data_IF_101143685027
#
_entry.id   IF_101143685027
#
_cell.length_a   1.000
_cell.length_b   1.000
_cell.length_c   1.000
_cell.angle_alpha   90.00
_cell.angle_beta   90.00
_cell.angle_gamma   90.00
#
_symmetry.space_group_name_H-M   'P 1'
#
loop_
_entity.id
_entity.type
_entity.pdbx_description
1 polymer ?
#
# COMPACT_ATOMS: atom_id res chain seq x y z
N UNK A 1 31.57 19.51 17.28
CA UNK A 1 30.16 19.44 17.30
C UNK A 1 29.49 18.57 17.72
N UNK A 2 28.68 18.32 18.63
CA UNK A 2 27.57 17.60 19.07
C UNK A 2 26.82 17.13 18.31
N UNK A 3 27.08 15.84 17.94
CA UNK A 3 26.13 15.63 16.83
C UNK A 3 24.64 14.60 17.48
N UNK A 4 25.04 13.79 18.60
CA UNK A 4 23.81 13.10 19.80
C UNK A 4 23.37 14.38 20.21
N UNK A 5 23.16 15.85 20.27
CA UNK A 5 22.17 16.71 20.99
C UNK A 5 21.47 17.36 19.89
N UNK A 6 22.04 17.16 18.59
CA UNK A 6 21.28 17.58 17.49
C UNK A 6 20.17 16.57 17.23
N UNK A 7 20.87 14.81 17.16
CA UNK A 7 19.54 14.05 16.80
C UNK A 7 18.67 14.21 18.61
N UNK A 8 18.86 14.23 19.53
CA UNK A 8 18.18 14.32 20.34
C UNK A 8 16.81 15.58 20.46
N UNK A 9 17.35 16.71 19.61
CA UNK A 9 16.63 17.81 19.41
C UNK A 9 15.41 17.32 18.65
N UNK A 10 15.97 16.78 17.29
CA UNK A 10 14.95 16.68 16.23
C UNK A 10 14.06 15.23 17.29
N UNK A 11 14.26 14.17 17.84
CA UNK A 11 13.36 13.58 18.30
C UNK A 11 12.40 13.86 19.14
N UNK A 12 13.18 15.17 20.18
CA UNK A 12 12.50 15.44 20.86
C UNK A 12 10.93 16.81 20.18
N UNK A 13 11.60 17.23 19.64
CA UNK A 13 10.30 18.03 18.75
C UNK A 13 9.36 16.97 18.63
N UNK A 14 9.80 15.64 17.73
CA UNK A 14 8.64 14.75 16.74
C UNK A 14 7.92 14.40 18.22
N UNK A 15 8.28 14.16 19.47
CA UNK A 15 7.66 14.06 21.08
C UNK A 15 6.74 15.02 21.12
N UNK A 16 6.81 16.23 21.12
CA UNK A 16 6.30 17.22 21.65
C UNK A 16 5.27 17.48 20.54
N UNK A 17 5.18 17.03 18.67
CA UNK A 17 4.20 17.13 18.02
C UNK A 17 3.26 16.09 18.34
N UNK A 18 3.25 15.48 18.60
CA UNK A 18 3.08 13.81 18.85
C UNK A 18 3.01 12.72 17.97
N UNK A 19 4.06 13.11 16.94
CA UNK A 19 4.47 12.34 15.48
C UNK A 19 5.55 11.08 15.77
N UNK A 20 6.00 10.96 17.10
CA UNK A 20 7.01 10.19 17.29
C UNK A 20 6.07 8.52 17.14
N UNK A 21 6.74 7.95 16.31
CA UNK A 21 6.49 6.30 15.83
C UNK A 21 6.61 5.60 17.40
N UNK A 22 6.05 4.78 17.83
CA UNK A 22 6.20 3.55 18.94
C UNK A 22 5.93 2.26 17.74
N UNK A 23 6.77 1.44 17.28
CA UNK A 23 6.75 -0.08 16.78
C UNK A 23 6.59 -0.98 17.92
N UNK A 24 4.88 -1.58 18.30
CA UNK A 24 4.62 -2.35 19.01
C UNK A 24 5.48 -3.93 18.61
N UNK A 25 6.32 -4.44 19.32
CA UNK A 25 6.70 -5.78 19.05
C UNK A 25 5.46 -6.40 19.15
N UNK A 26 5.28 -7.15 17.65
CA UNK A 26 4.41 -8.33 17.61
C UNK A 26 4.97 -9.75 17.06
N UNK A 27 4.23 -10.39 17.52
CA UNK A 27 4.85 -12.15 17.00
C UNK A 27 2.85 -12.88 16.81
N UNK A 28 3.31 -12.58 15.21
CA UNK A 28 2.19 -13.23 14.54
C UNK A 28 1.36 -14.35 14.78
N UNK A 29 1.00 -15.28 15.00
CA UNK A 29 0.61 -16.87 15.04
C UNK A 29 -0.04 -17.38 13.97
N UNK A 30 0.68 -18.34 13.17
CA UNK A 30 -0.03 -19.48 12.29
C UNK A 30 -0.70 -19.63 12.50
N UNK A 31 -2.24 -19.40 11.75
CA UNK A 31 -3.40 -19.93 12.05
C UNK A 31 -4.22 -19.43 13.29
N UNK A 32 -4.19 -18.48 14.00
CA UNK A 32 -4.68 -17.70 14.37
C UNK A 32 -4.87 -15.79 13.93
N UNK A 33 -4.23 -15.77 13.10
CA UNK A 33 -4.18 -14.23 12.31
C UNK A 33 -6.02 -13.93 12.40
N UNK A 34 -6.15 -12.86 13.06
CA UNK A 34 -5.45 -11.51 12.76
C UNK A 34 -5.35 -11.19 14.34
N UNK A 35 -4.91 -12.35 15.10
CA UNK A 35 -4.27 -12.48 16.38
C UNK A 35 -3.00 -12.95 16.66
N UNK A 36 -2.03 -11.53 17.10
CA UNK A 36 -0.82 -12.01 17.18
C UNK A 36 -0.22 -11.58 19.08
N UNK A 37 1.02 -11.98 19.61
CA UNK A 37 1.27 -11.76 20.62
C UNK A 37 2.03 -10.62 20.60
N UNK A 38 1.66 -9.60 21.64
CA UNK A 38 2.44 -8.49 21.89
C UNK A 38 3.23 -8.09 22.97
N UNK A 39 4.34 -8.14 23.21
CA UNK A 39 5.76 -8.47 23.93
C UNK A 39 5.60 -6.74 24.37
N UNK A 40 5.15 -6.45 25.22
CA UNK A 40 5.40 -4.87 25.89
C UNK A 40 5.96 -5.20 27.45
N UNK A 41 6.25 -4.15 27.83
CA UNK A 41 6.55 -3.90 29.53
C UNK A 41 5.38 -4.56 30.48
N UNK A 42 5.79 -5.74 30.98
CA UNK A 42 5.04 -6.46 31.70
C UNK A 42 4.21 -7.68 31.15
N UNK A 43 4.92 -8.18 30.59
CA UNK A 43 4.62 -9.72 29.71
C UNK A 43 4.40 -9.44 28.09
N UNK A 44 3.44 -10.71 28.06
CA UNK A 44 3.30 -10.54 26.09
C UNK A 44 1.62 -11.09 26.49
N UNK A 45 1.21 -10.25 25.72
CA UNK A 45 -0.18 -10.11 25.88
C UNK A 45 -1.23 -10.38 24.09
N UNK A 46 -1.90 -11.39 24.32
CA UNK A 46 -2.78 -11.65 22.99
C UNK A 46 -3.50 -9.91 22.34
N UNK A 47 -3.46 -9.65 21.02
CA UNK A 47 -3.84 -8.47 20.74
C UNK A 47 -4.65 -8.81 18.94
N UNK A 48 -6.06 -8.16 18.92
CA UNK A 48 -6.16 -8.41 17.30
C UNK A 48 -6.06 -7.26 16.50
N UNK A 49 -5.10 -7.77 15.69
CA UNK A 49 -4.60 -6.31 14.71
C UNK A 49 -5.59 -6.02 13.80
N UNK A 50 -6.03 -4.96 13.48
CA UNK A 50 -6.78 -4.27 12.61
C UNK A 50 -6.03 -3.48 11.56
N UNK A 51 -4.84 -2.95 11.86
CA UNK A 51 -4.02 -1.89 10.53
C UNK A 51 -3.33 -2.84 9.95
N UNK A 52 -3.28 -4.18 9.49
CA UNK A 52 -2.26 -5.08 8.54
C UNK A 52 -3.01 -4.65 7.26
N UNK A 53 -1.32 -4.34 6.64
CA UNK A 53 -1.79 -4.29 5.30
C UNK A 53 -1.51 -6.24 4.35
N UNK A 54 -1.67 -7.30 4.99
CA UNK A 54 -1.92 -8.58 4.51
C UNK A 54 -3.68 -8.63 4.21
N UNK A 55 -4.14 -8.00 3.54
CA UNK A 55 -5.63 -7.61 3.62
C UNK A 55 -6.14 -9.05 3.34
N UNK A 56 -5.57 -10.17 2.51
CA UNK A 56 -6.30 -11.12 2.71
C UNK A 56 -6.02 -12.31 3.35
N UNK A 57 -4.96 -12.41 4.52
CA UNK A 57 -4.32 -12.93 5.10
C UNK A 57 -3.45 -13.99 4.64
N UNK A 58 -3.03 -13.78 2.90
CA UNK A 58 -2.62 -14.52 2.62
C UNK A 58 -1.52 -14.71 2.87
N UNK A 59 -0.62 -14.61 3.88
CA UNK A 59 1.05 -14.67 4.48
C UNK A 59 1.27 -15.97 5.44
N UNK A 60 -0.07 -16.40 5.66
CA UNK A 60 -0.77 -17.25 6.29
C UNK A 60 -1.07 -18.61 5.73
N UNK A 61 -1.80 -18.46 4.39
CA UNK A 61 -1.86 -19.56 3.56
C UNK A 61 -0.95 -20.40 3.33
N UNK A 62 -2.05 -21.77 3.56
CA UNK A 62 -1.71 -22.91 3.22
C UNK A 62 -0.33 -22.98 1.85
N UNK A 63 -1.07 -22.90 0.87
CA UNK A 63 -0.58 -22.63 -0.14
C UNK A 63 0.36 -21.85 -0.26
N UNK A 64 0.76 -20.83 0.40
CA UNK A 64 1.81 -19.62 -0.05
C UNK A 64 2.92 -20.44 1.04
N UNK A 65 2.60 -21.21 1.96
CA UNK A 65 3.74 -21.39 3.27
C UNK A 65 4.17 -22.83 3.28
N UNK A 66 3.40 -23.62 2.09
CA UNK A 66 3.95 -24.62 1.22
C UNK A 66 4.72 -24.29 0.11
N UNK A 67 4.40 -23.70 -0.75
CA UNK A 67 5.13 -23.02 -1.94
C UNK A 67 6.87 -22.62 -1.49
N UNK A 68 7.04 -21.97 -0.24
CA UNK A 68 7.84 -21.38 0.01
C UNK A 68 8.82 -22.60 1.27
N UNK A 69 7.90 -23.38 1.56
CA UNK A 69 8.83 -24.10 2.32
C UNK A 69 10.00 -25.26 1.29
N UNK A 70 9.12 -25.41 0.27
CA UNK A 70 9.67 -26.48 -0.70
C UNK A 70 10.82 -25.99 -1.46
N UNK A 71 10.66 -24.40 -1.62
CA UNK A 71 11.66 -23.83 -2.44
C UNK A 71 12.58 -23.48 -1.44
N UNK A 72 12.80 -23.62 -0.24
CA UNK A 72 14.18 -23.44 0.36
C UNK A 72 14.63 -24.64 0.69
N UNK A 73 13.54 -26.00 0.78
CA UNK A 73 14.55 -27.30 0.63
C UNK A 73 15.21 -27.72 -0.67
N UNK A 74 14.87 -26.85 -2.04
CA UNK A 74 15.12 -27.04 -3.39
C UNK A 74 16.36 -26.22 -3.77
N UNK A 75 16.76 -25.28 -3.25
CA UNK A 75 17.63 -23.92 -3.60
C UNK A 75 17.76 -23.57 -2.34
N UNK A 76 17.56 -23.03 -0.99
CA UNK A 76 18.43 -22.76 -0.11
C UNK A 76 17.19 -21.42 0.29
N UNK A 77 18.26 -20.70 0.94
CA UNK A 77 17.47 -19.54 1.47
C UNK A 77 17.43 -18.22 1.00
N UNK A 78 19.14 -18.05 0.28
CA UNK A 78 19.00 -16.70 -0.44
C UNK A 78 19.23 -16.81 -2.07
N UNK A 79 19.39 -15.32 -2.68
CA UNK A 79 19.32 -15.40 -4.34
C UNK A 79 20.46 -15.54 -4.80
N UNK A 80 21.57 -15.36 -3.56
CA UNK A 80 23.09 -15.02 -4.11
C UNK A 80 23.86 -14.28 -4.68
N UNK A 81 23.16 -12.78 -4.79
CA UNK A 81 23.18 -11.50 -5.68
C UNK A 81 22.21 -10.45 -6.03
N UNK A 82 22.49 -9.75 -6.76
CA UNK A 82 22.06 -8.87 -7.79
C UNK A 82 21.09 -9.80 -8.76
N UNK A 83 20.23 -9.24 -9.54
CA UNK A 83 19.90 -9.92 -10.55
C UNK A 83 20.78 -10.35 -11.65
N UNK A 84 21.43 -9.15 -12.44
CA UNK A 84 22.57 -9.90 -13.18
C UNK A 84 23.51 -10.87 -12.85
N UNK A 85 24.17 -10.68 -11.27
CA UNK A 85 25.27 -11.51 -10.63
C UNK A 85 24.68 -13.03 -10.34
N UNK A 86 24.27 -13.59 -10.79
CA UNK A 86 23.88 -14.92 -9.87
C UNK A 86 22.48 -14.92 -9.28
N UNK A 87 21.61 -13.87 -9.18
CA UNK A 87 20.44 -13.72 -8.82
C UNK A 87 19.28 -13.90 -9.20
N UNK A 88 19.48 -14.14 -10.63
CA UNK A 88 18.13 -14.07 -11.10
C UNK A 88 17.89 -16.07 -11.48
N UNK A 89 16.60 -16.45 -10.53
CA UNK A 89 16.34 -18.00 -10.31
C UNK A 89 15.54 -18.52 -11.29
N UNK A 90 15.52 -19.38 -11.53
CA UNK A 90 13.67 -20.22 -12.40
C UNK A 90 12.35 -19.40 -11.75
N UNK A 91 12.46 -19.25 -10.23
CA UNK A 91 11.18 -18.32 -9.24
C UNK A 91 11.37 -17.23 -9.89
N UNK A 92 12.16 -16.52 -10.53
CA UNK A 92 11.79 -15.07 -11.10
C UNK A 92 11.35 -14.96 -11.87
N UNK A 93 11.90 -15.89 -13.13
CA UNK A 93 11.22 -15.80 -14.32
C UNK A 93 9.99 -16.59 -14.32
N UNK A 94 9.65 -17.20 -13.57
CA UNK A 94 8.08 -17.74 -13.41
C UNK A 94 7.03 -16.89 -12.72
N UNK A 95 7.70 -16.22 -11.85
CA UNK A 95 6.81 -14.95 -11.56
C UNK A 95 6.43 -14.09 -12.05
N UNK A 96 7.41 -13.25 -12.89
CA UNK A 96 7.69 -12.27 -14.00
C UNK A 96 6.67 -12.82 -14.55
N UNK A 97 6.84 -13.98 -15.11
CA UNK A 97 5.57 -14.23 -16.68
C UNK A 97 4.35 -14.20 -16.06
N UNK A 98 4.00 -14.69 -14.88
CA UNK A 98 2.57 -14.87 -14.32
C UNK A 98 2.35 -13.42 -13.83
N UNK A 99 2.65 -12.26 -13.59
CA UNK A 99 2.79 -11.18 -13.37
C UNK A 99 2.19 -10.47 -14.37
N UNK A 100 2.98 -10.30 -15.58
CA UNK A 100 3.02 -10.35 -16.98
C UNK A 100 1.20 -10.50 -18.01
N UNK A 101 0.84 -11.68 -17.36
CA UNK A 101 -0.42 -12.50 -17.63
C UNK A 101 -1.12 -12.19 -16.65
N UNK A 102 -1.11 -11.92 -15.45
CA UNK A 102 -2.08 -11.43 -14.39
C UNK A 102 -2.90 -10.25 -15.15
N UNK A 103 -1.55 -9.09 -15.30
CA UNK A 103 -1.94 -7.84 -15.80
C UNK A 103 -2.10 -7.67 -17.61
N UNK A 104 -2.14 -8.47 -18.65
CA UNK A 104 -1.93 -9.02 -19.62
C UNK A 104 -1.46 -7.93 -19.98
N UNK A 105 -0.25 -7.79 -19.87
CA UNK A 105 1.27 -7.12 -20.71
C UNK A 105 2.18 -7.61 -21.11
N UNK A 106 2.96 -7.54 -22.17
CA UNK A 106 4.17 -8.66 -22.72
C UNK A 106 5.18 -9.11 -21.42
N UNK A 107 5.33 -7.91 -20.97
CA UNK A 107 6.69 -8.05 -19.49
C UNK A 107 6.14 -7.90 -18.20
N UNK A 108 6.79 -7.91 -17.09
CA UNK A 108 7.46 -7.53 -15.81
C UNK A 108 8.17 -7.52 -15.17
N UNK A 109 8.26 -6.93 -14.56
CA UNK A 109 9.86 -6.82 -13.57
C UNK A 109 9.50 -6.59 -11.73
N UNK A 110 10.19 -7.60 -11.59
CA UNK A 110 10.55 -7.99 -10.05
C UNK A 110 11.34 -6.74 -9.23
N UNK A 111 10.90 -6.09 -7.95
CA UNK A 111 11.84 -5.35 -7.47
C UNK A 111 11.82 -5.83 -5.81
N UNK A 112 12.79 -5.70 -5.08
CA UNK A 112 12.65 -5.67 -3.63
C UNK A 112 11.39 -5.17 -2.61
N UNK A 113 10.42 -3.95 -3.71
CA UNK A 113 9.76 -3.46 -2.86
C UNK A 113 8.63 -2.60 -4.20
N UNK A 114 7.56 -2.59 -3.68
CA UNK A 114 6.55 -1.59 -4.93
C UNK A 114 7.27 -0.18 -4.57
N UNK A 115 7.78 -0.11 -3.40
CA UNK A 115 8.35 1.61 -2.96
C UNK A 115 9.92 1.61 -4.03
N UNK A 116 10.54 0.61 -4.08
CA UNK A 116 11.73 1.00 -5.15
C UNK A 116 11.53 0.92 -6.32
N UNK A 117 9.97 -0.20 -7.12
CA UNK A 117 9.94 0.08 -8.40
C UNK A 117 9.43 1.30 -9.14
N UNK A 118 8.46 1.93 -7.94
CA UNK A 118 8.21 3.25 -8.37
C UNK A 118 9.42 4.40 -8.55
N UNK A 119 10.25 4.39 -7.44
CA UNK A 119 11.00 5.23 -7.30
C UNK A 119 12.18 4.78 -8.66
N UNK A 120 12.69 3.96 -9.02
CA UNK A 120 13.61 3.01 -10.17
C UNK A 120 12.76 3.37 -11.21
N UNK A 121 11.61 3.40 -11.61
CA UNK A 121 11.11 3.32 -12.59
C UNK A 121 10.58 4.94 -12.88
N UNK A 122 9.98 5.29 -12.23
CA UNK A 122 9.75 6.94 -12.65
C UNK A 122 11.26 7.70 -12.99
N UNK A 123 12.34 7.55 -12.12
CA UNK A 123 13.46 8.33 -11.82
C UNK A 123 14.63 8.27 -13.72
N UNK A 124 14.34 6.77 -13.95
CA UNK A 124 14.50 6.13 -15.18
C UNK A 124 13.94 6.87 -16.24
N UNK A 125 12.46 6.72 -16.36
CA UNK A 125 11.34 6.98 -17.05
C UNK A 125 12.48 8.74 -17.56
N UNK A 126 12.39 9.26 -16.57
CA UNK A 126 12.91 10.45 -16.86
C UNK A 126 14.10 10.90 -17.95
N UNK A 127 14.77 9.99 -16.93
CA UNK A 127 16.11 10.04 -18.03
C UNK A 127 16.40 9.46 -19.38
N UNK A 128 15.95 8.61 -19.29
CA UNK A 128 15.83 7.68 -20.95
C UNK A 128 15.05 8.74 -22.07
N UNK A 129 13.66 9.46 -20.78
CA UNK A 129 13.11 10.31 -22.41
C UNK A 129 13.48 11.86 -21.99
N UNK A 130 14.57 12.76 -22.20
CA UNK A 130 14.82 14.27 -22.23
C UNK A 130 13.24 14.25 -22.51
N UNK A 131 13.22 15.62 -21.56
CA UNK A 131 11.70 16.42 -21.72
C UNK A 131 10.51 15.83 -21.36
N UNK A 132 10.27 15.01 -20.85
CA UNK A 132 9.41 14.15 -20.38
C UNK A 132 9.00 14.88 -19.18
N UNK A 133 7.48 15.51 -19.00
CA UNK A 133 6.56 15.89 -18.28
C UNK A 133 6.10 15.14 -17.77
N UNK A 134 5.95 15.33 -16.14
CA UNK A 134 4.94 14.25 -15.24
C UNK A 134 3.63 15.27 -15.02
N UNK A 135 2.50 14.43 -15.02
CA UNK A 135 1.50 15.04 -14.37
C UNK A 135 0.82 13.68 -13.30
N UNK A 136 0.62 14.22 -12.27
CA UNK A 136 0.98 13.69 -10.95
C UNK A 136 -0.12 14.22 -10.13
N UNK A 137 -1.33 13.02 -9.60
CA UNK A 137 -2.06 13.29 -9.13
C UNK A 137 -1.49 13.95 -7.28
N UNK A 138 -2.21 14.52 -6.59
CA UNK A 138 -2.01 15.44 -5.57
C UNK A 138 -1.87 14.84 -4.40
N UNK A 139 -2.16 13.38 -4.22
CA UNK A 139 -2.18 12.50 -2.92
C UNK A 139 -1.38 11.18 -3.72
N UNK A 140 -0.83 11.07 -4.69
CA UNK A 140 0.34 10.06 -4.31
C UNK A 140 1.21 9.35 -3.79
N UNK A 141 1.17 8.35 -3.45
CA UNK A 141 2.12 7.80 -2.65
C UNK A 141 4.00 8.65 -2.69
N UNK A 142 4.50 8.19 -1.06
CA UNK A 142 5.48 8.75 -1.21
C UNK A 142 6.35 8.34 -1.77
N UNK A 143 6.56 7.08 -2.51
CA UNK A 143 7.44 6.28 -3.64
C UNK A 143 7.38 6.66 -5.11
N UNK A 144 6.69 8.03 -5.33
CA UNK A 144 6.43 7.78 -6.65
C UNK A 144 6.95 9.62 -6.66
N UNK A 145 6.43 10.25 -5.51
CA UNK A 145 6.89 11.34 -5.07
C UNK A 145 8.51 11.90 -4.88
N UNK A 146 9.20 10.77 -4.68
CA UNK A 146 10.36 10.53 -4.56
C UNK A 146 11.04 10.36 -5.91
N UNK A 147 10.17 8.77 -6.40
CA UNK A 147 10.78 9.01 -8.12
C UNK A 147 11.01 9.81 -8.86
N UNK A 148 10.18 10.73 -8.91
CA UNK A 148 10.06 12.14 -9.53
C UNK A 148 10.55 13.12 -9.67
N UNK A 149 11.07 12.86 -8.11
CA UNK A 149 11.53 14.62 -7.66
C UNK A 149 13.51 13.93 -7.85
N UNK A 150 14.16 12.28 -7.87
CA UNK A 150 15.17 12.09 -8.42
C UNK A 150 15.24 12.19 -10.10
N UNK A 151 14.24 12.18 -10.76
CA UNK A 151 14.48 12.23 -11.98
C UNK A 151 14.56 13.50 -12.42
N UNK A 152 14.45 14.25 -11.79
CA UNK A 152 14.73 16.19 -11.77
C UNK A 152 14.03 16.84 -12.81
N UNK A 153 13.10 16.18 -13.59
CA UNK A 153 12.30 16.67 -15.35
C UNK A 153 11.07 17.42 -14.50
N UNK A 154 10.76 18.42 -14.98
CA UNK A 154 9.11 19.05 -15.30
C UNK A 154 8.32 18.05 -14.57
N UNK A 155 7.40 18.76 -13.91
CA UNK A 155 6.18 18.29 -13.41
C UNK A 155 5.06 18.95 -12.90
N UNK A 156 4.10 18.70 -13.06
CA UNK A 156 2.76 19.77 -12.47
C UNK A 156 1.89 18.66 -11.70
N UNK A 157 1.25 18.81 -10.72
CA UNK A 157 0.53 18.13 -9.77
C UNK A 157 -1.20 19.10 -10.31
N UNK A 158 -1.55 17.67 -10.10
CA UNK A 158 -3.58 18.22 -10.07
C UNK A 158 -3.90 17.84 -9.43
N UNK A 159 -5.08 18.40 -9.04
CA UNK A 159 -6.12 18.26 -7.55
C UNK A 159 -6.49 16.96 -7.74
N UNK A 160 -6.94 16.42 -6.82
CA UNK A 160 -7.08 14.83 -6.49
C UNK A 160 -7.98 14.42 -7.30
N UNK A 161 -8.05 13.56 -7.98
CA UNK A 161 -9.35 13.24 -9.24
C UNK A 161 -10.00 13.53 -9.83
N UNK A 162 -8.97 15.00 -9.93
CA UNK A 162 -10.19 16.23 -11.16
C UNK A 162 -9.51 16.04 -12.36
N UNK A 163 -10.47 15.48 -13.11
CA UNK A 163 -10.09 15.47 -14.46
C UNK A 163 -9.75 16.94 -14.99
N UNK A 164 -10.66 17.64 -14.71
CA UNK A 164 -10.75 18.88 -15.67
C UNK A 164 -9.31 19.41 -15.47
N UNK A 165 -9.08 20.16 -13.75
CA UNK A 165 -7.76 20.30 -13.91
C UNK A 165 -6.59 19.57 -14.36
N UNK A 166 -6.65 17.72 -14.78
CA UNK A 166 -5.60 16.98 -15.19
C UNK A 166 -5.40 17.64 -17.03
N UNK A 167 -6.96 17.97 -16.60
CA UNK A 167 -6.87 18.47 -18.78
C UNK A 167 -6.04 19.83 -18.92
N UNK A 168 -6.74 20.64 -17.87
CA UNK A 168 -6.18 22.10 -17.69
C UNK A 168 -4.60 22.22 -18.50
N UNK A 169 -4.05 20.97 -17.43
CA UNK A 169 -2.70 21.01 -17.19
C UNK A 169 -1.92 20.65 -18.86
N UNK A 170 -2.41 19.47 -19.09
CA UNK A 170 -2.44 18.91 -20.28
C UNK A 170 -2.95 19.48 -21.65
N UNK A 171 -3.32 20.59 -21.21
CA UNK A 171 -3.49 21.14 -22.90
C UNK A 171 -2.23 22.45 -22.77
N UNK A 172 -1.74 22.85 -21.75
CA UNK A 172 -0.47 23.44 -21.81
C UNK A 172 0.70 23.07 -22.09
N UNK A 173 0.83 21.88 -22.01
CA UNK A 173 2.19 21.37 -22.53
C UNK A 173 2.03 21.03 -23.72
N UNK A 174 3.58 21.24 -24.36
CA UNK A 174 3.48 21.35 -26.23
C UNK A 174 2.90 20.33 -26.78
N UNK A 175 2.29 19.88 -27.94
CA UNK A 175 2.13 18.58 -28.68
C UNK A 175 3.26 17.15 -28.36
N UNK A 176 3.78 17.51 -28.72
CA UNK A 176 5.07 16.81 -29.41
C UNK A 176 6.07 16.61 -27.93
N UNK A 177 5.95 17.23 -26.72
CA UNK A 177 6.09 16.96 -25.78
C UNK A 177 6.01 15.24 -25.04
N UNK A 178 6.95 14.66 -24.57
CA UNK A 178 6.55 13.30 -24.15
C UNK A 178 6.16 13.54 -22.75
N UNK A 179 5.14 12.86 -22.20
CA UNK A 179 4.15 12.89 -21.24
C UNK A 179 3.47 11.79 -20.86
N UNK A 180 3.52 11.62 -19.06
CA UNK A 180 2.73 10.68 -18.78
C UNK A 180 1.95 11.04 -17.54
N UNK A 181 1.02 10.14 -17.25
CA UNK A 181 0.08 10.66 -16.05
C UNK A 181 0.25 9.49 -15.18
N UNK A 182 0.91 10.11 -13.77
CA UNK A 182 1.19 9.15 -12.81
C UNK A 182 0.19 9.03 -11.28
N UNK A 183 -0.79 8.09 -11.19
CA UNK A 183 -1.74 7.91 -10.41
C UNK A 183 -1.69 6.77 -9.57
N UNK A 184 -2.65 6.72 -8.50
CA UNK A 184 -2.74 5.65 -7.90
C UNK A 184 -4.53 4.73 -7.99
N UNK A 185 -4.57 3.64 -8.00
CA UNK A 185 -5.86 2.76 -8.44
C UNK A 185 -6.67 3.56 -7.12
N UNK A 186 -6.47 2.97 -5.90
CA UNK A 186 -6.75 3.01 -4.71
C UNK A 186 -6.14 3.75 -3.91
N UNK A 187 -6.22 5.05 -3.19
CA UNK A 187 -5.36 5.89 -2.37
C UNK A 187 -5.06 5.45 -1.13
N UNK A 188 -4.12 4.75 -0.48
CA UNK A 188 -3.73 4.44 0.83
C UNK A 188 -4.47 4.95 1.89
N UNK A 189 -4.51 5.75 2.26
CA UNK A 189 -5.22 6.86 3.25
C UNK A 189 -6.79 7.63 3.28
N UNK A 190 -7.47 7.58 2.34
CA UNK A 190 -8.80 7.56 2.16
C UNK A 190 -9.22 7.09 1.67
N UNK A 191 -8.83 5.56 0.71
CA UNK A 191 -9.38 4.64 0.14
C UNK A 191 -10.23 5.13 -1.20
N UNK A 192 -10.20 6.27 -1.58
CA UNK A 192 -10.80 7.09 -2.73
C UNK A 192 -10.04 6.01 -4.04
N UNK A 193 -10.99 6.06 -5.46
CA UNK A 193 -10.64 5.21 -6.54
C UNK A 193 -10.47 6.58 -7.04
N UNK A 194 -9.33 6.12 -8.06
CA UNK A 194 -9.08 6.89 -9.42
C UNK A 194 -10.28 6.76 -10.84
N UNK A 195 -10.43 8.10 -11.07
CA UNK A 195 -11.41 7.77 -12.59
C UNK A 195 -10.64 6.85 -13.79
N UNK A 196 -10.03 5.56 -13.71
CA UNK A 196 -9.22 5.31 -14.53
C UNK A 196 -9.40 5.41 -15.85
N UNK A 197 -10.99 5.30 -16.38
CA UNK A 197 -11.12 5.25 -17.49
C UNK A 197 -11.35 6.61 -18.19
N UNK A 198 -11.36 7.68 -17.66
CA UNK A 198 -11.32 9.67 -17.60
C UNK A 198 -9.49 9.73 -18.20
N UNK A 199 -8.88 9.24 -16.92
CA UNK A 199 -7.34 9.49 -17.07
C UNK A 199 -7.13 8.69 -18.64
N UNK A 200 -7.41 7.77 -18.46
CA UNK A 200 -7.02 7.24 -20.47
C UNK A 200 -7.71 7.84 -20.75
N UNK A 201 -8.72 8.41 -21.44
CA UNK A 201 -9.36 9.25 -22.32
C UNK A 201 -8.35 10.57 -22.16
N UNK A 202 -7.65 11.23 -21.50
CA UNK A 202 -7.28 12.12 -21.52
C UNK A 202 -5.53 11.97 -22.16
N UNK A 203 -5.19 10.52 -21.87
CA UNK A 203 -3.95 10.04 -22.13
C UNK A 203 -3.86 9.98 -23.30
N UNK A 204 -4.90 9.13 -24.33
CA UNK A 204 -4.80 8.57 -25.39
C UNK A 204 -5.11 10.36 -26.48
N UNK A 205 -5.79 11.32 -25.69
CA UNK A 205 -6.62 12.43 -26.25
C UNK A 205 -5.36 13.49 -26.50
N UNK A 206 -3.97 13.75 -25.37
CA UNK A 206 -2.73 14.43 -25.34
C UNK A 206 -1.81 13.96 -26.04
N UNK A 207 -1.50 12.63 -26.05
CA UNK A 207 -0.41 11.22 -26.48
C UNK A 207 0.90 11.38 -25.17
N UNK A 208 -0.31 11.27 -24.22
CA UNK A 208 0.53 10.66 -22.82
C UNK A 208 0.27 9.28 -22.31
N UNK A 209 1.37 8.90 -21.95
CA UNK A 209 1.56 7.41 -20.82
C UNK A 209 1.01 7.59 -19.56
N UNK A 210 0.53 6.52 -19.49
CA UNK A 210 -0.47 6.50 -18.14
C UNK A 210 0.58 5.35 -17.39
N UNK A 211 0.54 5.42 -15.88
CA UNK A 211 1.44 4.89 -14.58
C UNK A 211 0.53 4.49 -13.69
N UNK A 212 0.35 3.32 -13.73
CA UNK A 212 -0.79 3.25 -12.41
C UNK A 212 -0.58 2.42 -11.41
N UNK A 213 -0.74 2.88 -10.26
CA UNK A 213 -0.47 2.20 -8.73
C UNK A 213 -1.10 1.86 -8.31
N UNK A 214 -1.19 0.32 -8.64
CA UNK A 214 -2.36 -0.65 -7.61
C UNK A 214 -1.98 -1.39 -6.38
N UNK A 215 -0.96 -1.39 -6.06
CA UNK A 215 -0.74 -1.54 -4.97
C UNK A 215 -1.71 -1.75 -3.90
N UNK A 216 -2.60 -1.20 -3.46
CA UNK A 216 -3.57 -1.14 -2.62
C UNK A 216 -4.77 -2.00 -3.31
N UNK A 217 -4.73 -2.60 -4.54
CA UNK A 217 -5.74 -3.11 -5.06
C UNK A 217 -5.63 -4.66 -5.96
N UNK A 218 -4.29 -4.51 -6.32
CA UNK A 218 -4.26 -5.95 -6.17
C UNK A 218 -3.79 -7.18 -5.62
N UNK A 219 -4.61 -8.42 -6.01
CA UNK A 219 -5.05 -9.37 -5.40
C UNK A 219 -6.61 -9.26 -4.56
N UNK A 220 -6.97 -7.92 -4.47
CA UNK A 220 -8.44 -7.29 -4.30
C UNK A 220 -9.48 -7.60 -4.97
N UNK A 221 -9.39 -6.73 -5.99
CA UNK A 221 -10.28 -6.47 -7.25
C UNK A 221 -9.52 -7.14 -8.50
N UNK A 222 -11.06 -6.95 -9.29
CA UNK A 222 -10.92 -7.71 -10.47
C UNK A 222 -11.01 -9.16 -10.15
N UNK A 223 -11.53 -9.60 -11.54
CA UNK A 223 -12.38 -11.04 -11.74
C UNK A 223 -10.39 -12.15 -11.36
N UNK A 224 -9.60 -11.52 -11.52
CA UNK A 224 -8.37 -12.36 -11.43
C UNK A 224 -7.77 -11.92 -10.57
N UNK A 225 -7.94 -10.44 -9.47
CA UNK A 225 -7.17 -10.17 -8.53
C UNK A 225 -6.06 -8.61 -9.21
N UNK A 226 -6.18 -8.61 -10.68
CA UNK A 226 -5.28 -7.84 -11.39
C UNK A 226 -5.66 -5.99 -10.74
N UNK A 227 -6.52 -6.07 -9.88
CA UNK A 227 -6.63 -4.55 -9.63
C UNK A 227 -7.84 -3.91 -10.05
N UNK A 228 -7.58 -2.40 -9.96
CA UNK A 228 -9.38 -1.72 -10.19
C UNK A 228 -9.23 -1.39 -12.10
N UNK A 229 -8.11 -1.48 -12.37
CA UNK A 229 -8.33 -1.71 -13.75
C UNK A 229 -8.69 -2.59 -14.32
N UNK A 230 -8.33 -3.30 -14.42
CA UNK A 230 -9.15 -4.96 -14.26
C UNK A 230 -10.64 -4.89 -13.94
N UNK A 231 -11.02 -4.75 -12.89
CA UNK A 231 -12.38 -4.03 -12.25
C UNK A 231 -13.48 -3.76 -13.34
N UNK A 232 -12.78 -2.36 -13.58
CA UNK A 232 -13.36 -1.76 -14.60
C UNK A 232 -13.35 -1.84 -15.96
N UNK A 233 -12.38 -2.98 -16.32
CA UNK A 233 -12.13 -3.63 -18.04
C UNK A 233 -11.23 -2.46 -18.48
N UNK A 234 -10.82 -1.71 -18.14
CA UNK A 234 -9.49 -0.82 -18.29
C UNK A 234 -8.31 -0.51 -18.71
N UNK A 235 -7.90 -1.97 -18.29
CA UNK A 235 -6.20 -2.90 -17.88
C UNK A 235 -5.75 -2.58 -19.05
N UNK A 236 -6.19 -2.82 -20.20
CA UNK A 236 -5.74 -2.76 -21.45
C UNK A 236 -5.18 -1.43 -21.96
N UNK A 237 -5.71 -0.59 -21.36
CA UNK A 237 -5.37 1.09 -22.10
C UNK A 237 -4.45 1.51 -21.04
N UNK A 238 -3.96 1.18 -20.02
CA UNK A 238 -2.78 1.74 -19.04
C UNK A 238 -1.43 0.89 -19.59
N UNK A 239 -0.57 1.76 -19.79
CA UNK A 239 0.87 1.51 -20.16
C UNK A 239 1.80 0.17 -19.04
N UNK A 240 1.55 1.33 -17.90
CA UNK A 240 2.89 0.68 -16.95
C UNK A 240 1.88 0.46 -15.50
N UNK A 241 1.96 -0.34 -14.82
CA UNK A 241 1.25 -1.01 -13.68
C UNK A 241 2.02 -1.19 -12.65
N UNK A 242 2.52 -0.56 -11.57
CA UNK A 242 3.06 -1.05 -10.20
C UNK A 242 2.18 -1.28 -10.02
N UNK A 243 3.10 -2.50 -8.95
CA UNK A 243 1.90 -3.16 -8.31
C UNK A 243 2.73 -4.01 -6.74
N UNK A 244 2.16 -5.16 -5.89
CA UNK A 244 3.11 -5.21 -4.56
C UNK A 244 2.39 -6.86 -4.68
N UNK A 245 3.79 -7.04 -3.76
CA UNK A 245 3.51 -8.51 -3.62
C UNK A 245 3.39 -8.75 -1.83
N UNK A 246 3.45 -7.47 -0.88
CA UNK A 246 3.48 -7.43 0.36
C UNK A 246 2.51 -6.87 1.02
N UNK A 247 1.29 -6.86 -0.10
CA UNK A 247 -0.17 -7.08 0.57
C UNK A 247 -1.25 -7.84 0.16
N UNK A 248 -2.23 -7.38 -0.75
CA UNK A 248 -2.95 -8.25 -1.39
C UNK A 248 -2.55 -10.07 -1.43
N UNK A 249 -1.07 -10.41 -1.70
CA UNK A 249 -0.49 -11.28 -1.59
C UNK A 249 0.28 -11.97 -0.78
N UNK A 250 0.43 -11.06 0.00
CA UNK A 250 0.52 -11.23 1.41
C UNK A 250 2.28 -11.72 1.57
N UNK A 251 3.27 -11.66 1.25
CA UNK A 251 4.71 -11.98 1.04
C UNK A 251 5.38 -10.51 1.23
N UNK A 252 6.34 -10.63 -0.13
CA UNK A 252 7.29 -9.46 -0.34
C UNK A 252 7.54 -9.07 -1.40
N UNK A 253 7.98 -7.93 -1.53
CA UNK A 253 8.20 -7.59 -3.23
C UNK A 253 7.46 -6.46 -4.15
N UNK A 254 7.75 -6.25 -4.72
CA UNK A 254 7.12 -5.34 -6.07
C UNK A 254 7.30 -5.08 -7.13
N UNK A 255 6.24 -4.70 -7.83
CA UNK A 255 6.88 -4.94 -9.54
C UNK A 255 6.17 -3.87 -10.54
N UNK A 256 7.03 -3.80 -11.64
CA UNK A 256 6.06 -3.19 -12.62
C UNK A 256 6.03 -3.88 -13.71
N UNK A 257 4.48 -3.78 -14.54
CA UNK A 257 3.91 -4.64 -15.53
C UNK A 257 4.00 -3.97 -16.60
N UNK A 258 4.72 -4.08 -18.04
CA UNK A 258 4.23 -3.10 -18.92
C UNK A 258 4.95 -3.86 -20.37
N UNK A 259 5.05 -2.86 -21.61
CA UNK A 259 5.42 -3.61 -22.89
C UNK A 259 6.81 -4.25 -22.74
N UNK A 260 7.24 -5.04 -22.86
CA UNK A 260 8.52 -5.77 -22.85
C UNK A 260 9.98 -4.71 -23.31
N UNK A 261 10.08 -3.63 -24.37
CA UNK A 261 10.67 -2.63 -24.61
C UNK A 261 11.09 -1.80 -23.09
N UNK A 262 9.75 -1.64 -22.54
CA UNK A 262 9.71 -0.89 -21.36
C UNK A 262 10.23 -1.55 -19.87
N UNK A 263 10.02 -2.63 -19.08
CA UNK A 263 10.51 -3.53 -18.67
C UNK A 263 12.46 -3.71 -19.05
N UNK A 264 12.64 -4.26 -20.11
CA UNK A 264 13.76 -4.05 -20.43
C UNK A 264 14.45 -2.86 -20.54
N UNK A 265 13.85 -1.43 -20.42
CA UNK A 265 14.96 -0.53 -20.69
C UNK A 265 15.23 -0.22 -18.95
N UNK A 266 13.81 -0.34 -18.33
CA UNK A 266 14.22 0.05 -16.85
C UNK A 266 15.19 -1.25 -16.00
N UNK A 267 14.71 -2.60 -16.54
CA UNK A 267 15.99 -3.72 -15.90
C UNK A 267 17.27 -2.72 -16.31
N UNK A 268 17.79 -2.62 -17.20
CA UNK A 268 18.88 -2.35 -17.95
C UNK A 268 19.87 -0.51 -17.58
N UNK A 269 18.91 0.13 -17.14
CA UNK A 269 18.99 1.10 -17.16
C UNK A 269 18.71 1.88 -15.25
N UNK A 270 17.81 1.41 -14.57
CA UNK A 270 17.52 1.50 -13.14
C UNK A 270 18.63 0.88 -12.15
N UNK A 271 19.09 1.94 -11.52
CA UNK A 271 20.26 1.75 -10.53
C UNK A 271 19.76 1.22 -9.71
N UNK A 272 18.56 1.15 -8.94
CA UNK A 272 17.30 0.31 -7.90
C UNK A 272 17.21 -0.54 -8.19
N UNK A 273 17.24 -1.65 -9.41
CA UNK A 273 17.53 -2.78 -9.85
C UNK A 273 18.33 -3.73 -10.07
N UNK A 274 19.77 -3.08 -10.63
CA UNK A 274 21.20 -3.33 -10.91
C UNK A 274 21.63 -3.44 -10.00
N UNK A 275 21.67 -2.87 -9.35
CA UNK A 275 22.26 -3.13 -7.97
C UNK A 275 21.87 -3.78 -6.51
N UNK A 276 20.84 -3.38 -6.43
CA UNK A 276 20.08 -4.66 -5.41
C UNK A 276 20.05 -6.03 -5.70
N UNK A 277 20.55 -6.86 -4.29
CA UNK A 277 20.26 -8.19 -3.89
C UNK A 277 18.84 -8.63 -4.61
N UNK A 278 17.89 -9.62 -5.28
CA UNK A 278 17.48 -10.18 -5.84
C UNK A 278 16.35 -10.91 -4.33
N UNK A 279 15.48 -10.75 -4.67
CA UNK A 279 14.46 -11.71 -3.90
C UNK A 279 14.67 -12.63 -3.60
N UNK A 280 14.70 -13.41 -1.95
CA UNK A 280 15.13 -14.90 -2.06
C UNK A 280 13.92 -15.94 -2.76
N UNK A 281 14.44 -16.82 -3.21
CA UNK A 281 13.72 -17.55 -3.85
C UNK A 281 12.24 -17.95 -3.61
N UNK A 282 12.24 -18.42 -2.19
CA UNK A 282 10.92 -18.91 -1.17
C UNK A 282 9.95 -17.80 -1.14
N UNK A 283 10.28 -16.41 -1.23
CA UNK A 283 9.71 -15.54 -1.48
C UNK A 283 9.05 -15.27 -2.83
N UNK A 284 9.87 -15.60 -3.99
CA UNK A 284 9.26 -15.79 -5.18
C UNK A 284 8.36 -16.70 -5.57
N UNK A 285 8.62 -17.88 -5.04
CA UNK A 285 8.04 -19.29 -5.07
C UNK A 285 6.57 -19.16 -4.31
N UNK A 286 6.98 -18.58 -2.86
CA UNK A 286 5.14 -18.22 -1.98
C UNK A 286 4.45 -17.31 -3.11
N UNK A 287 5.14 -15.61 -3.44
CA UNK A 287 4.26 -14.98 -4.55
C UNK A 287 3.23 -15.25 -5.43
N UNK A 288 4.24 -16.67 -6.52
CA UNK A 288 3.83 -17.25 -7.59
C UNK A 288 2.77 -17.95 -6.91
N UNK A 289 2.93 -18.78 -6.12
CA UNK A 289 2.14 -19.62 -5.29
C UNK A 289 0.77 -18.77 -4.76
N UNK A 290 0.61 -17.79 -4.57
CA UNK A 290 -0.76 -16.97 -3.81
C UNK A 290 -1.16 -15.94 -5.39
N UNK A 291 -0.32 -15.54 -6.25
CA UNK A 291 -0.82 -14.96 -7.46
C UNK A 291 -2.03 -16.13 -7.99
N UNK A 292 -1.43 -17.04 -8.26
CA UNK A 292 -2.38 -18.56 -9.00
C UNK A 292 -2.51 -18.93 -8.56
N UNK A 293 -3.30 -18.75 -6.88
CA UNK A 293 -4.80 -19.49 -6.29
C UNK A 293 -5.33 -18.42 -6.34
N UNK A 294 -5.03 -16.85 -5.89
CA UNK A 294 -6.19 -15.63 -6.19
C UNK A 294 -6.57 -15.46 -7.22
N UNK A 295 -6.19 -15.96 -8.63
CA UNK A 295 -6.55 -15.84 -9.83
C UNK A 295 -7.91 -16.77 -10.30
N UNK A 296 -8.03 -18.25 -9.40
CA UNK A 296 -8.79 -18.98 -9.69
C UNK A 296 -9.59 -18.84 -8.36
N UNK A 297 -9.40 -18.10 -6.74
CA UNK A 297 -10.52 -17.85 -6.14
C UNK A 297 -11.04 -16.91 -6.00
N UNK A 298 -11.83 -16.96 -5.41
CA UNK A 298 -13.08 -14.98 -5.18
C UNK A 298 -13.07 -15.42 -3.72
N UNK A 299 -12.95 -16.29 -3.15
CA UNK A 299 -13.67 -16.42 -1.87
C UNK A 299 -12.84 -15.83 -0.64
N UNK A 300 -11.48 -15.35 -0.47
CA UNK A 300 -10.96 -14.49 -0.15
C UNK A 300 -11.08 -13.21 -0.42
N UNK A 301 -11.85 -12.67 -1.57
CA UNK A 301 -12.49 -11.30 -2.02
C UNK A 301 -13.52 -11.32 -1.55
N UNK A 302 -14.54 -12.22 -1.77
CA UNK A 302 -15.41 -12.09 -1.47
C UNK A 302 -16.29 -12.17 0.21
N UNK A 303 -15.32 -12.79 0.68
CA UNK A 303 -15.43 -12.43 2.30
C UNK A 303 -14.96 -11.06 3.04
N UNK A 304 -13.68 -10.49 2.18
CA UNK A 304 -13.14 -9.24 2.44
C UNK A 304 -14.30 -8.01 2.18
N UNK A 305 -15.04 -8.05 1.43
CA UNK A 305 -15.64 -7.29 1.25
C UNK A 305 -16.94 -6.96 1.78
N UNK A 306 -17.58 -8.65 2.39
CA UNK A 306 -18.36 -8.56 3.62
C UNK A 306 -17.77 -8.36 4.31
N UNK A 307 -16.52 -8.26 5.38
CA UNK A 307 -16.23 -7.75 6.47
C UNK A 307 -15.80 -6.17 6.04
N UNK A 308 -15.59 -5.76 5.34
CA UNK A 308 -15.36 -4.23 5.16
C UNK A 308 -16.74 -3.40 4.81
N UNK A 309 -17.80 -4.12 4.45
CA UNK A 309 -19.54 -3.51 4.47
C UNK A 309 -20.22 -3.71 6.04
N UNK A 310 -19.88 -4.79 6.45
CA UNK A 310 -20.05 -5.30 8.12
C UNK A 310 -19.62 -3.90 8.89
N UNK A 311 -18.30 -3.98 8.92
CA UNK A 311 -17.69 -2.99 9.85
C UNK A 311 -17.97 -1.33 9.38
N UNK A 312 -17.84 -1.31 8.09
CA UNK A 312 -18.06 -0.19 7.56
C UNK A 312 -19.96 0.50 8.05
N UNK A 313 -20.70 -0.38 7.78
CA UNK A 313 -21.95 -0.08 8.48
C UNK A 313 -22.68 -0.24 9.98
N UNK A 314 -21.45 -1.07 10.73
CA UNK A 314 -21.67 -1.03 12.21
C UNK A 314 -21.23 0.50 12.78
N UNK A 315 -19.90 0.76 12.31
CA UNK A 315 -19.33 2.07 12.77
C UNK A 315 -20.02 3.30 12.29
N UNK A 316 -21.00 3.32 11.21
CA UNK A 316 -22.09 4.49 10.82
C UNK A 316 -23.21 4.35 11.75
N UNK A 317 -23.59 3.23 12.13
CA UNK A 317 -24.82 3.32 12.61
C UNK A 317 -24.63 3.56 14.00
N UNK A 318 -23.11 2.94 15.03
CA UNK A 318 -22.82 4.16 15.86
C UNK A 318 -22.24 5.47 15.78
N UNK A 319 -22.53 6.22 14.82
CA UNK A 319 -22.46 7.31 14.64
C UNK A 319 -20.66 7.44 14.54
N UNK A 320 -19.87 6.51 14.43
CA UNK A 320 -18.15 6.62 14.58
C UNK A 320 -17.95 8.05 12.86
N UNK A 321 -17.07 8.44 12.79
CA UNK A 321 -16.56 9.51 11.79
C UNK A 321 -16.14 8.70 11.09
N UNK A 322 -16.34 7.80 10.53
CA UNK A 322 -16.02 7.05 9.36
C UNK A 322 -15.84 7.95 8.18
N UNK A 323 -14.62 7.70 7.27
CA UNK A 323 -14.79 8.74 5.84
C UNK A 323 -15.22 8.10 5.48
N UNK A 324 -16.20 8.11 4.61
CA UNK A 324 -16.99 7.69 3.29
C UNK A 324 -15.35 7.23 1.72
N UNK A 325 -15.91 6.24 1.22
CA UNK A 325 -15.21 5.81 0.57
C UNK A 325 -15.78 4.32 -0.32
N UNK A 326 -15.23 4.07 -1.65
CA UNK A 326 -15.81 3.06 -1.76
C UNK A 326 -15.06 1.97 -2.13
N UNK A 327 -13.94 1.88 -0.93
CA UNK A 327 -12.63 0.96 -1.11
C UNK A 327 -12.62 -0.03 -0.17
N UNK A 328 -11.96 -0.94 0.25
CA UNK A 328 -11.72 -2.00 1.33
C UNK A 328 -11.07 -1.27 2.92
N UNK A 329 -10.88 0.15 2.46
CA UNK A 329 -10.00 0.73 3.87
C UNK A 329 -11.13 1.90 4.45
N UNK A 330 -11.05 1.46 5.90
CA UNK A 330 -11.69 2.13 6.87
C UNK A 330 -11.50 2.93 7.20
N UNK A 331 -10.82 4.38 7.41
CA UNK A 331 -10.87 5.79 7.71
C UNK A 331 -11.26 6.10 9.11
N UNK A 332 -11.21 5.91 10.25
CA UNK A 332 -12.09 6.50 11.29
C UNK A 332 -11.40 8.23 11.46
N UNK A 333 -12.18 9.24 11.51
CA UNK A 333 -11.41 10.70 11.80
C UNK A 333 -11.43 10.67 12.66
N UNK A 334 -9.93 11.46 13.13
CA UNK A 334 -9.31 11.79 14.67
C UNK A 334 -9.52 13.36 14.94
N UNK A 335 -8.79 14.15 13.94
CA UNK A 335 -8.40 15.48 13.22
C UNK A 335 -7.06 16.04 14.18
N UNK A 336 -6.48 15.32 15.11
CA UNK A 336 -5.65 15.72 16.27
C UNK A 336 -4.53 14.51 15.84
N UNK A 337 -3.48 15.04 16.31
CA UNK A 337 -2.14 14.03 16.51
C UNK A 337 -2.03 13.29 17.67
N UNK A 338 -2.12 14.02 18.60
CA UNK A 338 -2.40 13.76 20.41
C UNK A 338 -3.28 12.84 20.45
N UNK A 339 -4.68 13.32 20.01
CA UNK A 339 -5.72 12.37 20.59
C UNK A 339 -5.86 11.42 19.87
N UNK A 340 -5.45 11.30 18.17
CA UNK A 340 -5.00 10.30 17.61
C UNK A 340 -4.11 9.05 18.41
N UNK A 341 -2.76 9.43 18.78
CA UNK A 341 -1.88 8.77 19.56
C UNK A 341 -2.97 7.95 20.68
N UNK A 342 -3.75 8.83 21.73
CA UNK A 342 -3.92 8.33 22.88
C UNK A 342 -5.01 7.40 22.99
N UNK A 343 -6.01 7.75 21.85
CA UNK A 343 -6.81 6.86 21.44
C UNK A 343 -5.74 5.35 20.83
N UNK A 344 -5.57 5.44 19.55
CA UNK A 344 -4.69 4.29 19.67
C UNK A 344 -3.93 3.38 20.56
N UNK A 345 -3.50 4.77 21.44
CA UNK A 345 -2.48 3.31 22.32
C UNK A 345 -3.90 2.85 23.69
N UNK A 346 -4.96 3.25 24.11
CA UNK A 346 -5.46 3.19 24.73
C UNK A 346 -6.46 1.83 24.21
N UNK A 347 -6.78 2.10 22.93
CA UNK A 347 -7.22 0.56 22.09
C UNK A 347 -5.81 -0.76 22.22
N UNK A 348 -4.87 -0.52 22.47
CA UNK A 348 -3.95 -1.43 22.42
C UNK A 348 -3.77 -1.74 23.88
N UNK A 349 -3.73 -0.91 24.96
CA UNK A 349 -3.22 -1.31 26.00
C UNK A 349 -4.53 -2.09 27.16
N UNK A 350 -6.20 -1.34 26.96
CA UNK A 350 -6.91 -1.48 27.86
C UNK A 350 -8.02 -2.94 26.95
N UNK A 351 -8.08 -2.63 25.38
CA UNK A 351 -8.90 -3.11 24.42
C UNK A 351 -8.38 -4.41 23.74
N UNK A 352 -7.09 -4.58 24.03
CA UNK A 352 -6.05 -5.41 23.30
C UNK A 352 -6.45 -5.62 21.75
N UNK A 353 -6.92 -3.92 21.10
CA UNK A 353 -7.13 -3.71 20.01
C UNK A 353 -5.97 -3.07 18.98
N UNK A 354 -5.07 -3.87 18.02
CA UNK A 354 -4.28 -2.66 17.40
C UNK A 354 -4.06 -1.98 16.30
N UNK A 355 -4.27 -1.01 16.27
CA UNK A 355 -4.43 -0.01 15.15
C UNK A 355 -3.55 0.85 15.10
N UNK A 356 -2.68 1.54 14.47
CA UNK A 356 -1.73 2.44 13.94
C UNK A 356 -2.25 3.94 13.61
N UNK A 357 -1.85 5.61 14.84
CA UNK A 357 -2.12 6.03 14.07
C UNK A 357 -1.59 6.76 12.98
N UNK A 358 -2.65 7.42 12.44
CA UNK A 358 -2.14 8.34 10.80
C UNK A 358 -2.05 9.36 11.26
N UNK A 359 -0.57 10.30 11.47
CA UNK A 359 -0.48 11.62 11.23
C UNK A 359 0.37 12.00 10.48
N UNK A 360 0.58 13.48 10.43
CA UNK A 360 1.55 14.21 9.60
C UNK A 360 2.75 13.46 9.61
N UNK A 361 3.44 13.52 8.56
CA UNK A 361 3.72 13.49 7.03
C UNK A 361 2.97 12.95 6.32
N UNK A 362 2.33 11.71 6.75
CA UNK A 362 1.40 10.96 5.90
C UNK A 362 0.36 11.14 5.41
N UNK A 363 -0.49 12.22 6.48
CA UNK A 363 -1.72 12.92 6.21
C UNK A 363 -1.62 14.29 6.33
N UNK A 364 -2.23 15.75 5.59
CA UNK A 364 -2.27 16.64 6.32
C UNK A 364 -2.54 16.90 7.23
N UNK A 365 -2.05 17.82 8.13
CA UNK A 365 -2.48 18.56 9.77
C UNK A 365 -3.96 18.68 9.80
N UNK A 366 -4.91 18.29 10.67
CA UNK A 366 -6.13 18.19 10.76
C UNK A 366 -6.84 17.59 10.55
N UNK A 367 -6.16 16.37 10.24
CA UNK A 367 -6.60 15.14 9.12
C UNK A 367 -6.11 13.91 9.58
N UNK A 368 -5.75 13.79 10.77
CA UNK A 368 -5.13 12.32 11.12
C UNK A 368 -6.69 11.46 11.47
N UNK A 369 -5.90 10.59 11.53
CA UNK A 369 -6.97 9.31 11.68
C UNK A 369 -6.52 7.89 12.17
N UNK A 370 -7.61 6.85 12.39
CA UNK A 370 -6.71 5.58 12.30
C UNK A 370 -7.50 5.11 11.13
N UNK A 371 -6.52 3.93 10.81
CA UNK A 371 -7.14 3.13 9.41
C UNK A 371 -7.02 1.62 9.39
N UNK A 372 -8.29 1.33 9.47
CA UNK A 372 -8.71 0.52 9.85
C UNK A 372 -8.65 -0.97 8.43
N UNK A 373 -8.44 -2.08 8.56
CA UNK A 373 -7.92 -2.55 7.57
C UNK A 373 -9.00 -4.31 7.95
N UNK A 374 -10.19 -4.22 7.85
CA UNK A 374 -11.04 -5.49 8.02
C UNK A 374 -10.33 -6.42 6.81
N UNK A 375 -10.29 -8.35 7.36
CA UNK A 375 -9.80 -8.75 6.84
C UNK A 375 -10.91 -10.03 6.60
N UNK A 376 -10.99 -11.28 5.10
CA UNK A 376 -11.63 -12.28 5.57
C UNK A 376 -11.50 -13.20 6.56
N UNK A 377 -10.51 -13.12 7.25
CA UNK A 377 -10.78 -13.63 8.85
C UNK A 377 -11.04 -13.41 10.27
N UNK A 378 -10.97 -11.90 9.74
CA UNK A 378 -11.77 -10.95 11.44
C UNK A 378 -13.58 -11.76 11.50
N UNK A 379 -13.51 -12.22 12.90
CA UNK A 379 -14.72 -12.86 13.37
C UNK A 379 -15.99 -11.61 13.28
N UNK A 380 -17.17 -12.10 13.49
CA UNK A 380 -17.84 -11.17 14.12
C UNK A 380 -18.08 -10.64 15.46
N UNK A 381 -17.37 -11.76 16.52
CA UNK A 381 -17.44 -10.85 17.27
C UNK A 381 -16.04 -10.00 17.69
N UNK A 382 -15.12 -10.44 17.11
CA UNK A 382 -13.77 -9.89 17.05
C UNK A 382 -15.03 -8.13 16.74
N UNK A 383 -15.55 -8.04 15.41
CA UNK A 383 -15.71 -6.75 14.62
C UNK A 383 -16.67 -6.32 15.93
N UNK A 384 -17.58 -6.69 16.41
CA UNK A 384 -18.79 -6.60 17.33
C UNK A 384 -17.94 -5.66 18.64
N UNK A 385 -16.77 -6.33 18.82
CA UNK A 385 -15.57 -6.22 19.82
C UNK A 385 -15.23 -4.62 19.67
N UNK A 386 -14.71 -4.52 18.67
CA UNK A 386 -14.14 -3.70 18.28
C UNK A 386 -14.87 -2.23 18.24
N UNK A 387 -15.85 -2.35 17.69
CA UNK A 387 -17.38 -1.19 17.15
C UNK A 387 -18.04 -0.67 18.87
N UNK A 388 -17.88 -1.50 19.88
CA UNK A 388 -18.09 -1.36 21.51
C UNK A 388 -16.28 -0.77 22.09
N UNK A 389 -15.50 -1.10 22.19
CA UNK A 389 -14.36 -0.65 22.35
C UNK A 389 -14.19 1.00 21.46
N UNK A 390 -14.71 1.43 20.22
CA UNK A 390 -14.29 2.94 19.41
C UNK A 390 -15.97 3.54 20.17
N UNK A 391 -16.85 2.84 20.29
CA UNK A 391 -18.16 3.49 20.68
C UNK A 391 -17.92 4.27 22.18
N UNK A 392 -17.46 3.48 23.05
CA UNK A 392 -17.08 3.75 24.58
C UNK A 392 -16.01 5.02 24.78
N UNK A 393 -14.59 4.76 23.76
CA UNK A 393 -13.99 5.57 23.45
C UNK A 393 -14.35 7.04 23.25
N UNK A 394 -15.10 7.14 22.31
CA UNK A 394 -15.99 8.22 21.33
C UNK A 394 -17.07 8.92 22.16
N UNK A 395 -17.63 8.11 23.38
CA UNK A 395 -18.26 8.41 24.28
C UNK A 395 -17.53 9.57 25.42
N UNK A 396 -16.41 9.04 26.18
CA UNK A 396 -15.65 9.66 26.44
C UNK A 396 -15.05 10.51 26.16
N UNK A 397 -14.48 10.80 24.92
CA UNK A 397 -14.29 11.89 24.18
C UNK A 397 -14.26 12.30 22.56
N UNK A 398 -15.49 12.68 22.89
CA UNK A 398 -16.25 12.61 21.28
C UNK A 398 -14.91 14.10 20.41
N UNK A 399 -14.66 13.37 19.55
CA UNK A 399 -13.62 14.14 18.54
C UNK A 399 -14.67 15.71 17.89
N UNK A 400 -14.29 16.93 17.71
CA UNK A 400 -14.37 17.70 17.32
C UNK A 400 -15.25 19.20 18.25
N UNK A 401 -14.98 18.52 19.25
CA UNK A 401 -15.33 19.22 21.09
C UNK A 401 -13.90 20.39 21.10
N UNK A 402 -13.00 19.91 21.07
CA UNK A 402 -11.81 21.50 21.07
C UNK A 402 -11.37 21.18 22.93
N UNK A 403 -12.10 20.24 23.23
CA UNK A 403 -11.86 20.01 24.81
C UNK A 403 -10.75 18.37 25.04
N UNK A 404 -9.64 18.46 25.31
CA UNK A 404 -8.79 17.35 25.10
C UNK A 404 -9.18 16.56 26.65
N UNK A 405 -10.12 15.87 26.77
CA UNK A 405 -10.15 14.51 27.84
C UNK A 405 -8.91 14.34 27.62
N UNK A 406 -7.91 13.89 28.83
CA UNK A 406 -6.53 13.13 29.02
C UNK A 406 -7.18 12.32 29.72
N UNK A 407 -6.94 10.65 28.71
CA UNK A 407 -7.77 10.09 29.23
C UNK A 407 -6.49 9.45 30.39
N UNK A 408 -6.60 9.31 31.44
CA UNK A 408 -5.45 9.12 32.52
C UNK A 408 -4.87 7.70 32.20
N UNK A 409 -3.43 7.96 32.22
CA UNK A 409 -3.01 6.13 32.44
C UNK A 409 -3.37 6.47 33.75
N UNK A 410 -4.08 5.57 33.81
CA UNK A 410 -3.64 4.63 35.44
C UNK A 410 -3.37 3.92 34.88
#
# INVERSE_FOLDING_TARGET
MDYESRFRQHLEALHEEGRYRVFADLKRRCGAYPTADHFAQGGVHGVTVWCSNDYLGMSQHQVVRDAMHEAIEEVGAGSGGTRNISGTTHYHVELEAELADLHGKESALLFTSAYIANDSTLSTLQRLMPGLVIFSDEKNHASMIEGIRRGGGEKHIFRHNDIEHLEELLQRAPPQTPKIIVFESVYSMDGHIAPIAAICDLAEKYGALTYLDEVHAVGLYGPRGAGIAERDGVMHRVDIINGTLAKGFGVMGGYIAASRACCDAIRSYAPGFIFTTSLAPAIAAGALASIRHLKRSEIERARLKERVRTVKGLMTEARLPVMENPSHIVPVMVGDPVHCKAVTDTLLTHYRIYVQPINYPTVKRGTERMRFTPSPVHTDSEIAYLIGALSELWAACPVGKGEYVRLAAE
#
